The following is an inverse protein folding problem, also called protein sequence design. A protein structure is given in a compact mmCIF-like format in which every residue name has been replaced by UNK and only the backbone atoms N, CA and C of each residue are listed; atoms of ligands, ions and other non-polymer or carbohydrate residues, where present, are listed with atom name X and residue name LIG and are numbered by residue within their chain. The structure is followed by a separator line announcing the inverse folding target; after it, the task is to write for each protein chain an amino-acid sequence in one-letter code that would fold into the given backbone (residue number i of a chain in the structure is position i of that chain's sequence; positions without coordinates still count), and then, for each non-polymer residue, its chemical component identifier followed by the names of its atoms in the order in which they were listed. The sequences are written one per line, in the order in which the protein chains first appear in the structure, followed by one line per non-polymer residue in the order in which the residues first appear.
data_IF_799159925131
#
_entry.id   IF_799159925131
#
_cell.length_a   1.000
_cell.length_b   1.000
_cell.length_c   1.000
_cell.angle_alpha   90.00
_cell.angle_beta   90.00
_cell.angle_gamma   90.00
#
_symmetry.space_group_name_H-M   'P 1'
#
loop_
_entity.id
_entity.type
_entity.pdbx_description
1 polymer ?
#
# COMPACT_ATOMS: atom_id res chain seq x y z
N UNK A 1 12.47 -16.49 -17.01
CA UNK A 1 12.66 -16.13 -15.60
C UNK A 1 14.22 -16.45 -14.87
N UNK A 2 14.34 -15.44 -14.63
CA UNK A 2 16.11 -14.85 -14.45
C UNK A 2 16.11 -15.67 -13.12
N UNK A 3 17.08 -16.33 -13.12
CA UNK A 3 17.07 -17.59 -11.36
C UNK A 3 18.12 -16.25 -11.01
N UNK A 4 18.46 -15.64 -11.12
CA UNK A 4 19.43 -14.90 -10.33
C UNK A 4 18.65 -13.61 -9.32
N UNK A 5 17.41 -13.76 -8.94
CA UNK A 5 16.27 -13.21 -8.18
C UNK A 5 15.68 -14.27 -7.34
N UNK A 6 16.22 -15.63 -7.47
CA UNK A 6 16.15 -16.54 -6.56
C UNK A 6 16.47 -15.83 -5.22
N UNK A 7 17.59 -15.86 -5.08
CA UNK A 7 18.29 -15.99 -4.59
C UNK A 7 18.04 -14.44 -3.35
N UNK A 8 17.56 -13.82 -3.61
CA UNK A 8 17.72 -12.56 -3.25
C UNK A 8 16.37 -12.60 -2.67
N UNK A 9 15.39 -12.88 -2.72
CA UNK A 9 14.07 -13.69 -2.51
C UNK A 9 14.39 -14.48 -0.94
N UNK A 10 15.08 -15.40 -1.06
CA UNK A 10 15.77 -16.19 0.51
C UNK A 10 16.44 -15.15 1.15
N UNK A 11 16.77 -13.87 0.84
CA UNK A 11 17.78 -12.87 1.67
C UNK A 11 17.12 -13.65 3.46
N UNK A 12 18.05 -13.09 4.50
CA UNK A 12 17.71 -13.76 5.43
C UNK A 12 16.50 -12.58 6.38
N UNK A 13 16.09 -11.45 5.62
CA UNK A 13 15.23 -10.63 6.07
C UNK A 13 13.27 -11.03 6.17
N UNK A 14 13.59 -12.08 4.89
CA UNK A 14 12.42 -12.77 4.52
C UNK A 14 11.11 -13.33 5.12
N UNK A 15 12.76 -14.72 6.58
CA UNK A 15 12.13 -15.07 7.52
C UNK A 15 11.28 -14.19 8.71
N UNK A 16 12.05 -12.93 9.32
CA UNK A 16 11.83 -11.64 9.62
C UNK A 16 10.43 -11.31 9.69
N UNK A 17 10.34 -10.64 8.28
CA UNK A 17 9.09 -9.80 7.85
C UNK A 17 8.05 -11.26 7.43
N UNK A 18 7.98 -12.18 7.57
CA UNK A 18 6.68 -13.40 7.68
C UNK A 18 6.79 -13.78 9.09
N UNK A 19 7.34 -13.28 9.84
CA UNK A 19 7.35 -13.40 11.47
C UNK A 19 6.42 -12.62 11.97
N UNK A 20 7.24 -11.27 11.49
CA UNK A 20 6.24 -9.83 11.49
C UNK A 20 5.14 -9.96 10.94
N UNK A 21 5.03 -10.52 10.15
CA UNK A 21 3.20 -10.24 9.45
C UNK A 21 2.38 -11.30 10.10
N UNK A 22 2.72 -12.37 10.84
CA UNK A 22 2.45 -13.29 11.66
C UNK A 22 1.95 -12.71 12.79
N UNK A 23 2.82 -12.03 13.48
CA UNK A 23 2.84 -11.57 14.96
C UNK A 23 1.71 -10.38 14.92
N UNK A 24 1.87 -10.09 13.64
CA UNK A 24 0.57 -8.42 13.19
C UNK A 24 -0.91 -9.10 13.39
N UNK A 25 -0.61 -10.16 12.41
CA UNK A 25 -1.67 -10.87 12.45
C UNK A 25 -2.21 -11.58 13.13
N UNK A 26 -2.17 -12.24 14.39
CA UNK A 26 -2.08 -12.71 15.71
C UNK A 26 -2.48 -11.48 16.22
N UNK A 27 -2.35 -11.10 16.53
CA UNK A 27 -2.36 -9.66 17.31
C UNK A 27 -3.78 -8.91 17.26
N UNK A 28 -4.04 -8.85 16.12
CA UNK A 28 -5.00 -8.16 15.31
C UNK A 28 -6.68 -9.14 15.33
N UNK A 29 -6.38 -10.14 15.33
CA UNK A 29 -7.00 -11.38 15.49
C UNK A 29 -7.57 -11.09 17.25
N UNK A 30 -6.54 -11.35 17.95
CA UNK A 30 -6.58 -11.80 19.32
C UNK A 30 -7.60 -10.10 19.51
N UNK A 31 -7.06 -8.94 19.67
CA UNK A 31 -7.95 -7.52 19.55
C UNK A 31 -9.10 -7.48 19.11
N UNK A 32 -9.26 -7.88 17.97
CA UNK A 32 -10.85 -7.94 17.46
C UNK A 32 -11.59 -8.92 18.22
N UNK A 33 -11.36 -10.20 18.57
CA UNK A 33 -12.05 -11.09 19.78
C UNK A 33 -12.59 -9.84 20.90
N UNK A 34 -11.14 -9.66 21.35
CA UNK A 34 -11.39 -8.71 22.57
C UNK A 34 -12.15 -7.57 22.94
N UNK A 35 -12.24 -6.87 21.33
CA UNK A 35 -13.60 -5.70 21.38
C UNK A 35 -14.41 -6.09 21.16
N UNK A 36 -15.05 -6.95 20.55
CA UNK A 36 -16.19 -7.80 20.25
C UNK A 36 -16.97 -8.49 21.85
N UNK A 37 -16.06 -8.75 22.39
CA UNK A 37 -16.36 -9.57 23.62
C UNK A 37 -16.92 -8.22 24.64
N UNK A 38 -15.86 -7.38 24.69
CA UNK A 38 -15.89 -6.09 26.08
C UNK A 38 -17.60 -4.65 24.89
N UNK A 39 -17.58 -4.57 23.96
CA UNK A 39 -18.51 -4.46 23.34
C UNK A 39 -18.16 -2.66 23.37
N UNK A 40 -16.51 -2.60 22.78
CA UNK A 40 -15.75 -1.44 22.81
C UNK A 40 -15.74 -1.37 21.55
N UNK A 41 -15.85 0.47 20.97
CA UNK A 41 -15.83 0.60 19.34
C UNK A 41 -14.06 0.42 19.10
N UNK A 42 -13.88 -0.18 17.97
CA UNK A 42 -12.73 -0.43 17.31
C UNK A 42 -12.03 0.70 17.19
N UNK A 43 -12.30 2.31 16.92
CA UNK A 43 -11.40 2.75 16.60
C UNK A 43 -11.14 3.57 18.52
N UNK A 44 -12.04 3.53 19.47
CA UNK A 44 -11.32 4.20 20.60
C UNK A 44 -10.31 2.69 21.39
N UNK A 45 -10.60 1.60 20.73
CA UNK A 45 -9.85 0.63 21.43
C UNK A 45 -8.30 0.87 21.00
N UNK A 46 -8.18 1.21 19.50
CA UNK A 46 -6.85 1.52 19.22
C UNK A 46 -6.71 3.03 19.88
N UNK A 47 -4.85 2.67 20.21
CA UNK A 47 -4.14 3.60 20.81
C UNK A 47 -4.36 5.18 20.87
N UNK A 48 -4.19 6.10 21.74
CA UNK A 48 -3.96 7.68 21.19
C UNK A 48 -3.58 8.30 20.19
N UNK A 49 -1.72 7.51 19.59
CA UNK A 49 -1.34 7.47 18.82
C UNK A 49 -2.28 7.64 16.91
N UNK A 50 -3.21 6.68 17.33
CA UNK A 50 -3.70 6.32 15.84
C UNK A 50 -5.06 7.20 15.53
N UNK A 51 -5.42 8.17 16.63
CA UNK A 51 -6.28 9.39 16.17
C UNK A 51 -5.63 10.39 15.37
N UNK A 52 -6.29 10.77 14.11
CA UNK A 52 -6.20 11.63 13.15
C UNK A 52 -5.72 12.90 13.62
N UNK A 53 -6.18 13.66 14.81
CA UNK A 53 -5.46 14.37 15.30
C UNK A 53 -4.32 14.39 16.13
N UNK A 54 -3.80 13.67 16.60
CA UNK A 54 -2.52 12.78 17.19
C UNK A 54 -1.56 12.89 16.20
N UNK A 55 -1.74 12.23 14.96
CA UNK A 55 -1.19 12.05 13.53
C UNK A 55 -0.98 13.14 13.16
N UNK A 56 -1.73 14.00 12.56
CA UNK A 56 -1.51 15.77 12.47
C UNK A 56 -0.72 16.50 13.52
N UNK A 57 -0.94 16.03 14.44
CA UNK A 57 0.09 17.05 15.54
C UNK A 57 1.47 16.68 14.99
N UNK A 58 2.06 15.17 14.73
CA UNK A 58 3.22 14.56 14.59
C UNK A 58 3.72 15.53 13.17
N UNK A 59 2.42 14.97 12.55
CA UNK A 59 3.24 16.17 10.74
C UNK A 59 3.85 17.28 11.12
N UNK A 60 2.88 18.26 12.36
CA UNK A 60 3.02 19.75 12.58
C UNK A 60 4.38 19.95 12.67
N UNK A 61 5.81 19.65 12.81
CA UNK A 61 6.77 19.62 12.91
C UNK A 61 7.07 19.29 12.03
N UNK A 62 7.58 20.67 10.97
CA UNK A 62 8.31 20.39 9.81
C UNK A 62 10.17 19.84 10.86
N UNK A 63 9.90 18.44 10.19
CA UNK A 63 11.52 17.51 10.19
C UNK A 63 12.67 17.75 9.28
N UNK A 64 12.10 18.37 8.24
CA UNK A 64 13.10 19.12 7.43
C UNK A 64 12.44 20.19 6.45
N UNK A 65 11.87 21.24 6.69
CA UNK A 65 11.64 22.09 5.82
C UNK A 65 12.38 22.26 4.33
N UNK A 66 11.63 22.37 3.65
CA UNK A 66 12.20 22.11 1.94
C UNK A 66 12.74 23.75 1.87
N UNK A 67 14.35 24.31 1.52
CA UNK A 67 15.22 25.40 1.65
C UNK A 67 14.19 26.36 0.34
N UNK A 68 14.17 27.59 0.26
CA UNK A 68 13.95 28.38 -0.15
C UNK A 68 14.35 27.79 -1.65
N UNK A 69 13.76 27.78 -2.89
CA UNK A 69 14.07 27.69 -4.46
C UNK A 69 15.32 28.63 -4.71
N UNK A 70 15.28 29.71 -4.05
CA UNK A 70 16.66 30.92 -4.17
C UNK A 70 18.26 29.89 -3.75
N UNK A 71 17.84 29.13 -2.77
CA UNK A 71 19.04 28.57 -2.26
C UNK A 71 19.22 26.91 -3.03
N UNK A 72 18.46 26.27 -4.36
CA UNK A 72 18.64 25.27 -4.68
C UNK A 72 19.80 25.74 -5.31
N UNK A 73 20.53 24.63 -5.40
CA UNK A 73 22.13 24.28 -6.06
C UNK A 73 21.91 23.24 -6.73
N UNK A 74 21.59 23.42 -8.05
CA UNK A 74 21.19 22.39 -9.49
C UNK A 74 22.59 22.05 -9.93
N UNK A 75 22.60 20.86 -9.86
CA UNK A 75 24.16 20.15 -10.12
C UNK A 75 24.06 20.45 -11.99
N UNK A 76 25.73 20.61 -12.62
CA UNK A 76 25.35 21.04 -14.09
C UNK A 76 25.11 19.70 -14.51
N UNK A 77 25.45 18.76 -14.60
CA UNK A 77 24.98 16.86 -14.78
C UNK A 77 23.53 17.04 -14.63
N UNK A 78 22.96 17.95 -13.61
CA UNK A 78 21.41 17.77 -14.10
C UNK A 78 21.12 18.87 -15.14
N UNK A 79 21.73 20.12 -14.93
CA UNK A 79 21.30 21.09 -16.21
C UNK A 79 21.32 20.33 -17.75
N UNK A 80 22.58 19.59 -17.68
CA UNK A 80 22.90 19.19 -19.19
C UNK A 80 21.97 17.79 -19.54
N UNK A 81 21.28 17.17 -18.47
CA UNK A 81 20.54 15.94 -18.58
C UNK A 81 19.42 16.33 -19.77
N UNK A 82 19.27 16.33 -21.01
CA UNK A 82 18.44 16.48 -21.94
C UNK A 82 17.25 15.06 -21.87
N UNK A 83 16.43 15.44 -20.71
CA UNK A 83 14.94 14.07 -21.12
C UNK A 83 14.46 14.54 -21.77
N UNK A 84 14.36 13.57 -23.12
CA UNK A 84 13.86 13.20 -24.10
C UNK A 84 12.73 12.83 -23.71
N UNK A 85 11.51 12.96 -24.07
CA UNK A 85 9.97 12.34 -24.23
C UNK A 85 9.88 10.73 -24.41
N UNK A 86 9.54 10.39 -23.86
CA UNK A 86 9.20 8.79 -24.42
C UNK A 86 9.05 8.62 -26.10
N UNK A 87 9.88 7.88 -26.76
CA UNK A 87 9.34 7.85 -28.13
C UNK A 87 8.17 6.88 -27.65
N UNK A 88 6.91 7.48 -28.09
CA UNK A 88 5.33 6.99 -28.52
C UNK A 88 4.84 7.72 -27.44
N UNK A 89 3.12 7.89 -27.79
CA UNK A 89 2.23 7.92 -26.55
C UNK A 89 1.96 6.91 -26.30
N UNK A 90 2.16 7.02 -24.75
CA UNK A 90 1.79 5.88 -24.08
C UNK A 90 0.13 5.56 -23.99
N UNK A 91 -0.68 4.41 -24.44
CA UNK A 91 -2.04 4.35 -24.16
C UNK A 91 -2.64 5.18 -22.82
N UNK A 92 -3.51 5.67 -23.11
CA UNK A 92 -4.47 6.33 -22.95
C UNK A 92 -5.28 5.30 -21.24
N UNK A 93 -4.40 5.78 -20.37
CA UNK A 93 -4.96 4.99 -18.66
C UNK A 93 -3.69 4.14 -18.63
N UNK A 94 -4.00 4.00 -17.00
CA UNK A 94 -2.86 2.91 -16.37
C UNK A 94 -2.93 1.23 -16.82
N UNK A 95 -1.98 1.37 -17.47
CA UNK A 95 -1.55 -0.07 -18.08
C UNK A 95 -2.19 -1.68 -17.14
N UNK A 96 -2.89 -2.18 -17.88
CA UNK A 96 -3.74 -2.95 -17.10
C UNK A 96 -2.53 -4.35 -16.16
N UNK A 97 -2.65 -3.92 -14.97
CA UNK A 97 -1.52 -5.12 -14.50
C UNK A 97 -2.65 -6.65 -14.42
N UNK A 98 -2.27 -7.43 -15.67
CA UNK A 98 -3.28 -8.77 -15.27
C UNK A 98 -3.13 -8.89 -13.08
N UNK A 99 -4.58 -9.49 -12.80
CA UNK A 99 -4.61 -9.55 -11.95
C UNK A 99 -5.03 -10.99 -11.08
N UNK A 100 -3.51 -11.21 -10.71
CA UNK A 100 -3.57 -12.89 -9.76
C UNK A 100 -4.99 -12.27 -9.47
N UNK A 101 -5.58 -13.32 -9.55
CA UNK A 101 -7.22 -14.11 -9.04
C UNK A 101 -6.55 -15.06 -8.04
N UNK A 102 -6.98 -14.72 -6.48
CA UNK A 102 -6.57 -15.24 -5.26
C UNK A 102 -7.47 -16.69 -5.44
N UNK A 103 -7.26 -17.71 -4.76
CA UNK A 103 -8.10 -18.68 -4.89
C UNK A 103 -9.26 -19.26 -4.38
N UNK A 104 -10.00 -17.90 -4.17
CA UNK A 104 -11.08 -18.21 -3.58
C UNK A 104 -12.10 -17.14 -4.40
N UNK A 105 -11.28 -16.77 -5.50
CA UNK A 105 -12.38 -15.73 -6.63
C UNK A 105 -11.84 -17.12 -8.15
N UNK A 106 -11.52 -18.23 -8.37
CA UNK A 106 -11.19 -19.02 -9.31
C UNK A 106 -12.50 -19.62 -9.39
N UNK A 107 -13.54 -19.78 -8.06
CA UNK A 107 -14.90 -20.53 -8.01
C UNK A 107 -15.93 -19.90 -7.84
N UNK A 108 -16.05 -18.53 -8.59
CA UNK A 108 -16.79 -17.69 -8.98
C UNK A 108 -17.32 -17.70 -10.31
N UNK A 109 -17.68 -18.98 -11.10
CA UNK A 109 -18.40 -18.55 -12.48
C UNK A 109 -19.48 -19.11 -12.84
N UNK A 110 -20.57 -18.75 -11.77
CA UNK A 110 -21.78 -19.05 -11.75
C UNK A 110 -22.87 -17.70 -11.13
N UNK A 111 -22.47 -16.81 -10.34
CA UNK A 111 -23.12 -15.88 -10.10
C UNK A 111 -23.39 -14.25 -11.31
N UNK A 112 -24.42 -14.66 -12.28
CA UNK A 112 -24.41 -13.50 -13.09
C UNK A 112 -25.29 -12.81 -11.85
N UNK A 113 -24.22 -11.17 -11.77
CA UNK A 113 -25.11 -10.09 -10.75
C UNK A 113 -26.22 -9.38 -11.26
N UNK A 114 -27.27 -9.68 -11.26
CA UNK A 114 -28.02 -8.99 -11.65
C UNK A 114 -27.86 -7.56 -10.99
N UNK A 115 -27.97 -6.38 -11.90
CA UNK A 115 -28.22 -5.20 -11.36
C UNK A 115 -29.67 -5.05 -10.49
N UNK A 116 -29.26 -4.63 -8.95
CA UNK A 116 -30.06 -4.13 -7.73
C UNK A 116 -31.16 -3.40 -8.64
N UNK A 117 -30.63 -2.35 -9.23
CA UNK A 117 -31.81 -1.33 -9.85
C UNK A 117 -32.63 -2.11 -10.90
N UNK A 118 -31.93 -2.69 -12.05
CA UNK A 118 -32.71 -3.15 -13.30
C UNK A 118 -33.26 -4.69 -13.46
N UNK A 119 -32.42 -5.14 -12.69
CA UNK A 119 -33.08 -6.78 -12.60
C UNK A 119 -32.80 -7.92 -13.48
N UNK A 120 -31.78 -6.92 -14.58
CA UNK A 120 -31.63 -7.78 -15.79
C UNK A 120 -30.30 -8.60 -15.45
N UNK A 121 -30.34 -10.00 -15.89
CA UNK A 121 -29.04 -10.97 -16.03
C UNK A 121 -28.23 -10.41 -16.93
#
# INVERSE_FOLDING_TARGET
MNSTNKDARELPVRRLLEYLTKLMAQWRCENKKFIKHNGMDPIQFCSFYNKKDYLMKTWEILVNPIPDESIWVVPREVMENMVLPPKGKRGTGRPRKKRCKLASEMNNNNNTLACKRCRTS
#
